data_IF_206890444876
#
_entry.id   IF_206890444876
#
_cell.length_a   1.000
_cell.length_b   1.000
_cell.length_c   1.000
_cell.angle_alpha   90.00
_cell.angle_beta   90.00
_cell.angle_gamma   90.00
#
_symmetry.space_group_name_H-M   'P 1'
#
loop_
_entity.id
_entity.type
_entity.pdbx_description
1 polymer ?
#
# COMPACT_ATOMS: atom_id res chain seq x y z
N UNK A 1 -17.82 -10.19 -13.74
CA UNK A 1 -17.65 -8.74 -13.19
C UNK A 1 -17.25 -8.53 -11.99
N UNK A 2 -16.95 -10.20 -11.49
CA UNK A 2 -16.27 -10.38 -10.13
C UNK A 2 -14.75 -10.10 -9.88
N UNK A 3 -14.02 -10.67 -10.67
CA UNK A 3 -12.62 -10.80 -10.52
C UNK A 3 -12.04 -9.57 -11.20
N UNK A 4 -11.76 -8.46 -11.74
CA UNK A 4 -11.10 -7.74 -12.50
C UNK A 4 -11.16 -6.54 -11.23
N UNK A 5 -12.03 -6.57 -10.45
CA UNK A 5 -12.15 -5.44 -9.30
C UNK A 5 -11.93 -6.03 -7.87
N UNK A 6 -11.95 -7.27 -7.87
CA UNK A 6 -11.48 -7.38 -5.94
C UNK A 6 -10.86 -8.29 -5.88
N UNK A 7 -10.17 -8.95 -6.58
CA UNK A 7 -9.63 -9.57 -6.28
C UNK A 7 -7.56 -8.80 -6.13
N UNK A 8 -6.79 -9.22 -5.49
CA UNK A 8 -5.69 -8.20 -5.38
C UNK A 8 -4.41 -9.31 -6.53
N UNK A 9 -3.73 -9.46 -7.18
CA UNK A 9 -2.57 -9.98 -7.80
C UNK A 9 -1.38 -9.53 -7.22
N UNK A 10 -0.64 -10.60 -6.84
CA UNK A 10 0.62 -10.54 -6.60
C UNK A 10 1.78 -10.06 -7.27
N UNK A 11 1.41 -10.76 -8.62
CA UNK A 11 2.45 -10.39 -9.75
C UNK A 11 1.86 -8.72 -10.43
N UNK A 12 0.97 -8.13 -10.01
CA UNK A 12 0.63 -7.20 -10.01
C UNK A 12 0.99 -6.09 -8.89
N UNK A 13 1.74 -6.45 -7.73
CA UNK A 13 2.17 -5.98 -6.91
C UNK A 13 1.07 -5.15 -5.79
N UNK A 14 0.12 -6.31 -5.97
CA UNK A 14 -1.36 -6.57 -4.74
C UNK A 14 -2.08 -5.53 -5.42
N UNK A 15 -2.13 -4.58 -6.75
CA UNK A 15 -3.35 -3.91 -7.43
C UNK A 15 -4.28 -4.80 -7.88
N UNK A 16 -5.48 -4.62 -7.90
CA UNK A 16 -6.61 -5.46 -8.64
C UNK A 16 -6.07 -5.45 -10.37
N UNK A 17 -6.78 -6.58 -11.11
CA UNK A 17 -6.46 -6.17 -12.58
C UNK A 17 -7.49 -4.82 -13.10
N UNK A 18 -7.96 -4.74 -12.75
CA UNK A 18 -8.89 -3.44 -13.58
C UNK A 18 -7.92 -2.15 -13.14
N UNK A 19 -7.16 -2.05 -12.02
CA UNK A 19 -6.43 -0.55 -11.94
C UNK A 19 -5.00 -1.04 -12.21
N UNK A 20 -4.53 -2.23 -12.63
CA UNK A 20 -3.57 -2.45 -13.61
C UNK A 20 -3.57 -1.88 -15.50
N UNK A 21 -5.00 -2.41 -15.29
CA UNK A 21 -5.50 -2.08 -16.94
C UNK A 21 -5.53 -0.73 -16.93
N UNK A 22 -6.45 0.26 -16.16
CA UNK A 22 -7.02 1.61 -15.96
C UNK A 22 -5.25 2.41 -15.58
N UNK A 23 -4.23 2.06 -15.71
CA UNK A 23 -2.90 2.59 -15.09
C UNK A 23 -2.80 3.26 -14.00
N UNK A 24 -3.91 3.03 -12.92
CA UNK A 24 -3.94 3.39 -11.55
C UNK A 24 -2.73 3.01 -10.41
N UNK A 25 -1.88 1.96 -10.84
CA UNK A 25 -1.40 1.01 -9.78
C UNK A 25 0.04 1.56 -9.84
N UNK A 26 0.67 2.27 -10.39
CA UNK A 26 1.93 3.55 -10.18
C UNK A 26 1.46 4.46 -8.96
N UNK A 27 0.49 5.23 -8.72
CA UNK A 27 -0.47 5.96 -8.15
C UNK A 27 -0.71 5.42 -6.13
N UNK A 28 -1.23 3.83 -6.59
CA UNK A 28 -2.01 3.21 -5.68
C UNK A 28 -1.01 3.10 -4.87
N UNK A 29 0.65 2.52 -5.66
CA UNK A 29 2.15 1.89 -4.52
C UNK A 29 2.38 2.77 -3.94
N UNK A 30 2.68 4.44 -4.64
CA UNK A 30 3.66 5.48 -4.14
C UNK A 30 2.57 6.04 -3.11
N UNK A 31 1.66 5.70 -2.89
CA UNK A 31 0.35 6.22 -1.88
C UNK A 31 0.74 5.22 -0.76
N UNK A 32 0.47 3.76 -0.96
CA UNK A 32 1.48 3.01 0.19
C UNK A 32 2.33 3.00 0.47
N UNK A 33 3.98 3.19 -0.33
CA UNK A 33 4.98 3.43 -0.01
C UNK A 33 4.76 4.25 1.31
N UNK A 34 4.14 5.59 0.81
CA UNK A 34 4.43 7.19 2.03
C UNK A 34 3.62 6.74 3.22
N UNK A 35 2.01 5.92 2.90
CA UNK A 35 1.74 5.29 4.45
C UNK A 35 2.74 4.39 5.52
N UNK A 36 3.36 3.46 4.68
CA UNK A 36 4.30 2.87 5.09
C UNK A 36 5.19 3.91 6.23
N UNK A 37 5.80 4.75 5.45
CA UNK A 37 6.98 4.88 6.19
C UNK A 37 6.36 6.07 7.05
N UNK A 38 5.09 6.47 6.96
CA UNK A 38 4.51 7.69 7.95
C UNK A 38 4.34 6.71 9.40
N UNK A 39 3.79 5.24 8.80
CA UNK A 39 3.75 4.27 10.05
C UNK A 39 4.86 3.81 10.92
N UNK A 40 6.07 3.72 9.84
CA UNK A 40 7.01 3.32 10.86
C UNK A 40 8.02 3.90 11.44
N UNK A 41 7.79 5.07 10.88
CA UNK A 41 8.48 6.97 11.93
C UNK A 41 7.39 6.76 13.13
N UNK A 42 5.67 6.85 12.86
CA UNK A 42 4.79 6.80 14.20
C UNK A 42 5.34 5.39 14.94
N UNK A 43 5.75 4.47 15.30
CA UNK A 43 6.18 3.51 15.55
C UNK A 43 7.23 3.47 16.86
N UNK A 44 8.81 4.10 15.48
CA UNK A 44 9.57 4.32 16.01
C UNK A 44 9.72 5.36 17.21
N UNK A 45 8.70 6.43 17.18
CA UNK A 45 8.68 7.52 17.70
C UNK A 45 7.90 7.04 19.19
N UNK A 46 7.02 6.13 18.91
CA UNK A 46 6.31 5.73 20.74
C UNK A 46 6.95 4.94 20.90
N UNK A 47 7.47 3.78 20.43
CA UNK A 47 9.15 3.31 21.09
C UNK A 47 10.21 4.37 21.85
N UNK A 48 10.67 4.96 21.33
CA UNK A 48 11.49 5.62 21.71
C UNK A 48 11.08 6.80 23.22
N UNK A 49 9.36 6.96 22.72
CA UNK A 49 8.73 7.61 24.27
C UNK A 49 8.76 6.72 25.04
N UNK A 50 8.36 5.29 24.91
CA UNK A 50 8.23 4.43 26.17
C UNK A 50 9.22 3.47 26.34
N UNK A 51 10.52 3.94 25.92
CA UNK A 51 11.95 3.43 26.66
C UNK A 51 12.56 4.71 27.39
N UNK A 52 11.96 5.86 27.04
CA UNK A 52 12.68 6.75 28.15
C UNK A 52 11.79 7.28 29.66
#
# INVERSE_FOLDING_TARGET
EHYNHQRYHESLANVTPADAYFGRAPAIIKLRERIKQQTIEHRRLQHRKSAA
#
